data_IF_625311244624
#
_entry.id   IF_625311244624
#
_cell.length_a   1.000
_cell.length_b   1.000
_cell.length_c   1.000
_cell.angle_alpha   90.00
_cell.angle_beta   90.00
_cell.angle_gamma   90.00
#
_symmetry.space_group_name_H-M   'P 1'
#
loop_
_entity.id
_entity.type
_entity.pdbx_description
1 polymer ?
#
# COMPACT_ATOMS: atom_id res chain seq x y z
N UNK A 1 6.78 14.50 -13.78
CA UNK A 1 6.47 16.21 -13.39
C UNK A 1 6.62 16.24 -11.94
N UNK A 2 6.93 17.45 -11.66
CA UNK A 2 7.18 17.81 -10.14
C UNK A 2 6.71 19.04 -10.15
N UNK A 3 5.84 19.67 -8.81
CA UNK A 3 4.73 20.89 -8.84
C UNK A 3 5.00 21.11 -7.24
N UNK A 4 5.68 22.16 -7.10
CA UNK A 4 4.95 22.72 -5.50
C UNK A 4 3.70 23.60 -4.88
N UNK A 5 3.42 22.71 -3.80
CA UNK A 5 2.27 23.42 -3.66
C UNK A 5 2.61 23.61 -1.98
N UNK A 6 2.98 24.88 -1.77
CA UNK A 6 3.54 25.28 -0.57
C UNK A 6 4.90 25.00 0.20
N UNK A 7 4.66 24.43 1.05
CA UNK A 7 5.37 23.47 1.80
C UNK A 7 6.18 22.02 0.83
N UNK A 8 5.07 21.67 0.22
CA UNK A 8 5.19 20.32 -0.07
C UNK A 8 5.70 19.95 -1.47
N UNK A 9 5.84 18.76 -2.06
CA UNK A 9 6.26 18.67 -3.15
C UNK A 9 5.62 17.56 -3.90
N UNK A 10 4.69 17.53 -4.96
CA UNK A 10 3.87 16.15 -5.90
C UNK A 10 4.73 16.15 -6.90
N UNK A 11 5.30 14.81 -6.91
CA UNK A 11 6.11 14.47 -8.27
C UNK A 11 5.05 12.80 -9.04
N UNK A 12 4.88 13.32 -9.76
CA UNK A 12 4.25 11.93 -11.04
C UNK A 12 5.54 10.99 -11.52
N UNK A 13 5.89 10.71 -11.32
CA UNK A 13 7.03 9.65 -11.55
C UNK A 13 7.07 8.15 -12.07
N UNK A 14 7.45 7.48 -13.44
CA UNK A 14 7.09 6.47 -14.02
C UNK A 14 8.41 5.55 -13.10
N UNK A 15 8.14 4.58 -12.78
CA UNK A 15 8.96 3.68 -11.58
C UNK A 15 8.40 2.39 -10.92
N UNK A 16 8.78 1.46 -10.37
CA UNK A 16 9.31 0.70 -9.35
C UNK A 16 8.79 0.95 -7.98
N UNK A 17 7.78 0.93 -7.14
CA UNK A 17 7.31 1.27 -6.10
C UNK A 17 8.52 0.82 -4.88
N UNK A 18 8.76 -0.61 -5.37
CA UNK A 18 9.62 -1.36 -4.43
C UNK A 18 10.73 -0.72 -4.26
N UNK A 19 11.57 0.20 -5.50
CA UNK A 19 12.83 0.88 -5.47
C UNK A 19 12.75 2.26 -4.77
N UNK A 20 11.71 2.92 -4.31
CA UNK A 20 11.72 3.73 -4.23
C UNK A 20 12.22 4.70 -2.87
N UNK A 21 13.17 5.67 -2.79
CA UNK A 21 13.93 6.03 -1.70
C UNK A 21 13.63 7.10 -1.12
N UNK A 22 12.44 6.37 -0.27
CA UNK A 22 11.60 7.32 0.71
C UNK A 22 10.79 6.80 2.29
N UNK A 23 10.40 7.54 3.36
CA UNK A 23 10.19 6.91 4.27
C UNK A 23 9.16 5.77 4.36
N UNK A 24 7.92 6.00 3.30
CA UNK A 24 6.89 5.41 3.29
C UNK A 24 6.60 4.99 2.16
N UNK A 25 6.07 3.67 1.77
CA UNK A 25 5.05 3.85 0.40
C UNK A 25 3.73 3.04 0.41
N UNK A 26 3.31 3.65 -0.40
CA UNK A 26 1.46 3.06 -0.21
C UNK A 26 1.19 1.89 -0.60
N UNK A 27 0.54 0.48 -0.34
CA UNK A 27 0.07 -0.72 -0.95
C UNK A 27 -1.32 -0.84 -1.42
N UNK A 28 -1.07 -1.23 -2.74
CA UNK A 28 -2.90 -1.18 -2.47
C UNK A 28 -3.21 -2.93 -2.10
N UNK A 29 -3.90 -3.08 -1.25
CA UNK A 29 -3.84 -4.13 -0.52
C UNK A 29 -5.85 -4.46 -0.63
N UNK A 30 -6.16 -5.74 0.04
CA UNK A 30 -6.82 -6.39 0.49
C UNK A 30 -7.72 -6.58 1.30
N UNK A 31 -8.83 -6.59 1.94
CA UNK A 31 -9.49 -6.56 3.38
C UNK A 31 -8.21 -7.56 4.16
N UNK A 32 -7.95 -8.84 3.43
CA UNK A 32 -7.66 -9.44 4.79
C UNK A 32 -6.03 -9.03 4.33
N UNK A 33 -6.08 -8.42 4.54
CA UNK A 33 -4.06 -8.14 4.59
C UNK A 33 -2.78 -9.08 3.97
N UNK A 34 -4.13 -10.14 3.49
CA UNK A 34 -2.99 -11.72 3.27
C UNK A 34 -1.92 -11.51 1.75
N UNK A 35 -1.79 -10.31 1.41
CA UNK A 35 -0.97 -9.93 0.05
C UNK A 35 -1.94 -10.68 -0.87
N UNK A 36 -1.30 -10.52 -2.18
CA UNK A 36 -2.44 -10.64 -3.25
C UNK A 36 -0.93 -10.88 -5.09
N UNK A 37 -1.73 -10.23 -6.23
CA UNK A 37 -1.18 -9.94 -7.51
C UNK A 37 -0.96 -8.27 -7.66
N UNK A 38 -0.12 -8.23 -8.85
CA UNK A 38 -0.03 -7.02 -9.34
C UNK A 38 1.22 -6.07 -8.03
N UNK A 39 0.68 -4.81 -7.99
CA UNK A 39 1.87 -3.82 -6.62
C UNK A 39 1.91 -4.90 -5.63
N UNK A 40 0.85 -5.41 -4.55
CA UNK A 40 0.79 -5.60 -4.02
C UNK A 40 1.71 -7.48 -3.74
N UNK A 41 1.62 -7.75 -4.66
CA UNK A 41 2.31 -9.27 -4.80
C UNK A 41 4.22 -8.82 -5.07
N UNK A 42 4.10 -7.53 -5.81
CA UNK A 42 5.12 -6.92 -5.86
C UNK A 42 5.98 -6.63 -4.68
N UNK A 43 5.35 -5.65 -4.10
CA UNK A 43 5.82 -5.39 -2.63
C UNK A 43 6.05 -6.72 -1.41
N UNK A 44 5.03 -7.54 -1.21
CA UNK A 44 5.50 -8.74 -0.51
C UNK A 44 6.80 -9.32 -1.01
N UNK A 45 6.72 -9.36 -2.20
CA UNK A 45 7.79 -10.40 -2.71
C UNK A 45 9.14 -9.65 -2.32
N UNK A 46 9.49 -8.31 -2.75
CA UNK A 46 10.57 -7.37 -2.75
C UNK A 46 10.97 -6.92 -0.55
N UNK A 47 10.09 -6.91 0.07
CA UNK A 47 10.17 -6.85 1.41
C UNK A 47 10.45 -8.05 2.51
N UNK A 48 9.99 -9.13 1.93
CA UNK A 48 9.95 -10.07 2.40
C UNK A 48 8.34 -10.65 3.07
N UNK A 49 9.11 -12.19 3.90
CA UNK A 49 7.99 -12.39 4.88
C UNK A 49 7.69 -11.93 5.94
N UNK A 50 8.23 -10.60 6.82
CA UNK A 50 8.01 -9.95 7.89
C UNK A 50 6.60 -9.37 7.64
N UNK A 51 6.11 -8.84 6.35
CA UNK A 51 4.76 -7.89 6.49
C UNK A 51 3.97 -8.74 6.77
N UNK A 52 3.44 -10.08 6.40
CA UNK A 52 2.62 -10.89 6.49
C UNK A 52 2.22 -11.50 7.93
N UNK A 53 3.82 -11.72 8.72
CA UNK A 53 4.27 -11.62 10.20
C UNK A 53 3.44 -10.27 11.08
N UNK A 54 3.71 -9.35 10.61
CA UNK A 54 3.04 -8.38 11.39
C UNK A 54 1.55 -7.86 11.02
N UNK A 55 1.19 -8.28 9.63
CA UNK A 55 -0.21 -8.20 9.33
C UNK A 55 -0.94 -8.79 10.14
N UNK A 56 -0.30 -10.14 9.94
CA UNK A 56 -1.39 -11.73 10.91
C UNK A 56 -1.44 -10.84 12.02
N UNK A 57 -0.64 -10.77 13.01
CA UNK A 57 -0.08 -10.38 14.43
C UNK A 57 -1.25 -9.07 14.87
N UNK A 58 -0.80 -8.35 14.28
CA UNK A 58 -1.43 -6.82 14.80
C UNK A 58 -3.08 -6.49 14.28
N UNK A 59 -2.99 -7.35 12.89
CA UNK A 59 -4.32 -6.92 12.32
C UNK A 59 -4.82 -8.12 11.77
N UNK A 60 -5.36 -8.65 12.75
CA UNK A 60 -5.68 -10.83 12.74
C UNK A 60 -7.69 -10.39 12.26
N UNK A 61 -8.00 -9.14 12.11
CA UNK A 61 -9.48 -8.77 11.84
C UNK A 61 -9.11 -8.62 10.09
N UNK A 62 -8.23 -8.03 9.74
CA UNK A 62 -7.44 -7.04 8.44
C UNK A 62 -8.26 -5.63 8.62
N UNK A 63 -8.21 -5.54 7.53
CA UNK A 63 -8.27 -3.85 7.51
C UNK A 63 -9.97 -4.11 6.47
N UNK A 64 -10.77 -2.72 6.70
CA UNK A 64 -12.08 -2.20 6.03
C UNK A 64 -11.85 -1.73 5.02
N UNK A 65 -12.42 -1.51 3.68
CA UNK A 65 -12.69 -0.59 2.79
C UNK A 65 -12.53 0.62 3.08
N UNK A 66 -11.31 1.76 2.70
CA UNK A 66 -11.44 2.87 3.06
C UNK A 66 -11.03 3.10 3.44
N UNK A 67 -9.91 2.50 4.60
CA UNK A 67 -8.97 2.72 5.64
C UNK A 67 -7.58 2.13 5.15
N UNK A 68 -6.41 2.55 6.30
CA UNK A 68 -5.15 1.85 5.99
C UNK A 68 -4.65 1.21 7.13
N UNK A 69 -3.49 0.63 7.60
CA UNK A 69 -2.98 0.19 8.25
C UNK A 69 -1.34 0.15 8.06
N UNK A 70 -0.41 -0.13 8.89
CA UNK A 70 1.37 0.12 9.07
C UNK A 70 1.69 -0.81 9.63
N UNK A 71 3.16 -1.29 8.54
CA UNK A 71 3.74 -2.35 9.40
C UNK A 71 5.48 -1.70 8.86
N UNK A 72 6.37 -2.53 9.33
CA UNK A 72 7.63 -2.16 9.06
C UNK A 72 7.80 -2.43 7.62
N UNK A 73 8.35 -2.17 6.73
CA UNK A 73 8.82 -2.29 5.72
C UNK A 73 9.72 -3.56 4.77
N UNK A 74 9.91 -4.05 5.99
CA UNK A 74 10.70 -5.52 5.91
C UNK A 74 12.58 -4.52 5.04
N UNK A 75 12.26 -5.72 3.72
CA UNK A 75 13.65 -5.42 3.11
C UNK A 75 13.74 -4.27 2.34
N UNK A 76 12.72 -3.50 1.96
CA UNK A 76 12.50 -2.35 1.16
C UNK A 76 13.80 -1.06 2.09
N UNK A 77 13.95 -0.39 1.15
CA UNK A 77 14.75 0.92 1.62
C UNK A 77 13.97 1.75 1.85
N UNK A 78 12.20 1.75 1.82
CA UNK A 78 11.56 2.43 2.42
C UNK A 78 11.54 2.26 4.12
N UNK A 79 11.13 2.66 5.14
CA UNK A 79 11.09 2.39 6.29
C UNK A 79 9.18 1.88 6.96
N UNK A 80 8.60 2.34 6.43
CA UNK A 80 7.13 1.71 6.56
C UNK A 80 6.35 1.50 5.01
N UNK A 81 5.42 0.82 5.47
CA UNK A 81 4.17 0.62 4.51
C UNK A 81 2.72 0.34 4.95
N UNK A 82 2.52 1.38 4.52
CA UNK A 82 0.70 1.71 4.62
C UNK A 82 0.23 1.32 3.85
N UNK A 83 -0.79 -0.25 4.38
CA UNK A 83 -1.40 -0.92 3.49
C UNK A 83 -3.01 -0.18 3.62
N UNK A 84 -3.35 0.35 2.24
CA UNK A 84 -5.09 0.60 2.14
C UNK A 84 -5.59 -0.07 1.35
N UNK A 85 -6.67 -0.11 1.91
CA UNK A 85 -7.88 -0.97 1.12
C UNK A 85 -8.62 -0.19 0.67
N UNK A 86 -8.27 -0.16 -0.88
CA UNK A 86 -9.84 0.53 -1.65
C UNK A 86 -10.69 0.35 -2.33
N UNK A 87 -11.60 0.36 -2.77
CA UNK A 87 -13.29 0.16 -2.86
C UNK A 87 -12.63 -0.88 -4.29
N UNK A 88 -13.60 -1.83 -4.50
CA UNK A 88 -13.67 -2.35 -5.51
C UNK A 88 -14.71 -1.63 -6.49
N UNK A 89 -14.44 -1.00 -7.96
CA UNK A 89 -15.23 -0.66 -8.80
C UNK A 89 -15.82 -1.71 -9.84
N UNK A 90 -17.08 -1.76 -9.77
CA UNK A 90 -17.95 -2.75 -10.69
C UNK A 90 -18.89 -2.01 -11.47
N UNK A 91 -18.63 -0.74 -12.50
CA UNK A 91 -19.10 -0.42 -13.88
C UNK A 91 -19.87 0.87 -12.90
N UNK A 92 -20.03 1.15 -11.35
CA UNK A 92 -20.32 2.44 -11.12
C UNK A 92 -22.19 2.21 -10.99
N UNK A 93 -22.67 1.24 -11.34
CA UNK A 93 -24.54 0.79 -10.92
C UNK A 93 -24.30 0.37 -9.82
N UNK A 94 -23.54 0.01 -8.52
CA UNK A 94 -23.50 -0.72 -7.12
C UNK A 94 -23.53 -0.20 -6.08
N UNK A 95 -23.41 1.33 -6.23
CA UNK A 95 -23.73 1.64 -5.30
C UNK A 95 -22.11 2.33 -4.61
N UNK A 96 -21.07 2.51 -5.33
CA UNK A 96 -19.81 2.58 -5.15
C UNK A 96 -19.45 3.84 -4.42
N UNK A 97 -18.18 3.79 -3.18
CA UNK A 97 -18.45 5.52 -3.17
C UNK A 97 -18.01 6.13 -4.45
N UNK A 98 -18.52 7.75 -4.72
CA UNK A 98 -17.89 8.78 -5.24
C UNK A 98 -16.20 9.67 -4.11
#
# INVERSE_FOLDING_TARGET
MLVKLGLCQLELVQGDITKQQVDAIVNAANSELAGGGGVDGAIHQAAGPQIMQETASRYPQGCPTGSAVVTSAGQLSARFIFHAVGPIWQGGRQGEPE
#
